data_IF_550967820600
#
_entry.id   IF_550967820600
#
_cell.length_a   1.000
_cell.length_b   1.000
_cell.length_c   1.000
_cell.angle_alpha   90.00
_cell.angle_beta   90.00
_cell.angle_gamma   90.00
#
_symmetry.space_group_name_H-M   'P 1'
#
loop_
_entity.id
_entity.type
_entity.pdbx_description
1 polymer ?
#
# COMPACT_ATOMS: atom_id res chain seq x y z
N UNK A 1 -16.20 3.02 -0.54
CA UNK A 1 -17.43 1.81 -0.32
C UNK A 1 -18.42 2.76 -0.39
N UNK A 2 -19.45 3.08 0.43
CA UNK A 2 -20.42 4.10 0.67
C UNK A 2 -21.24 4.38 -1.08
N UNK A 3 -20.51 5.12 -1.57
CA UNK A 3 -20.33 5.55 -3.07
C UNK A 3 -20.72 4.09 -4.17
N UNK A 4 -19.85 3.29 -3.62
CA UNK A 4 -20.16 2.27 -4.31
C UNK A 4 -21.24 1.69 -4.41
N UNK A 5 -21.63 1.31 -3.37
CA UNK A 5 -23.44 0.58 -3.60
C UNK A 5 -24.52 1.79 -3.75
N UNK A 6 -24.10 2.94 -4.57
CA UNK A 6 -24.85 3.96 -4.57
C UNK A 6 -25.42 4.53 -3.36
N UNK A 7 -25.02 4.78 -2.20
CA UNK A 7 -25.51 5.33 -0.91
C UNK A 7 -24.76 6.58 -0.57
N UNK A 8 -25.57 7.78 -0.51
CA UNK A 8 -24.84 8.94 0.02
C UNK A 8 -24.16 8.71 1.72
N UNK A 9 -22.97 9.76 1.57
CA UNK A 9 -22.01 9.34 3.33
C UNK A 9 -22.65 10.48 3.53
N UNK A 10 -23.52 11.22 3.50
CA UNK A 10 -24.48 12.69 4.44
C UNK A 10 -25.43 12.27 4.82
N UNK A 11 -26.10 10.94 4.39
CA UNK A 11 -27.66 10.70 4.65
C UNK A 11 -27.71 9.19 4.60
N UNK A 12 -26.48 8.40 5.02
CA UNK A 12 -26.39 7.60 5.16
C UNK A 12 -26.47 6.96 6.60
N UNK A 13 -27.35 6.21 7.26
CA UNK A 13 -27.88 6.16 8.80
C UNK A 13 -26.92 5.04 9.84
N UNK A 14 -25.71 6.28 10.06
CA UNK A 14 -25.01 5.44 10.84
C UNK A 14 -24.71 5.66 12.42
N UNK A 15 -24.79 4.84 13.15
CA UNK A 15 -25.08 5.08 14.87
C UNK A 15 -24.39 6.19 14.99
N UNK A 16 -23.40 6.72 14.66
CA UNK A 16 -22.68 7.99 14.94
C UNK A 16 -22.68 8.77 13.81
N UNK A 17 -22.80 9.43 13.15
CA UNK A 17 -22.48 9.94 11.86
C UNK A 17 -21.26 11.05 12.04
N UNK A 18 -19.87 11.14 11.59
CA UNK A 18 -18.84 11.62 11.42
C UNK A 18 -19.35 13.12 11.20
N UNK A 19 -18.75 14.47 11.50
CA UNK A 19 -18.90 15.31 11.19
C UNK A 19 -18.83 15.70 9.36
N UNK A 20 -19.63 16.92 8.95
CA UNK A 20 -19.59 17.46 7.80
C UNK A 20 -18.52 17.61 7.07
N UNK A 21 -17.26 18.26 8.00
CA UNK A 21 -16.44 18.30 7.24
C UNK A 21 -15.49 17.57 7.29
N UNK A 22 -15.29 16.40 7.47
CA UNK A 22 -14.56 15.01 7.80
C UNK A 22 -15.40 14.28 6.41
N UNK A 23 -16.70 14.20 5.97
CA UNK A 23 -17.08 13.59 4.81
C UNK A 23 -16.54 14.92 3.76
N UNK A 24 -16.39 15.98 3.93
CA UNK A 24 -16.48 16.96 2.49
C UNK A 24 -15.00 16.80 2.64
N UNK A 25 -13.97 16.52 3.42
CA UNK A 25 -12.46 15.99 2.93
C UNK A 25 -12.12 14.87 2.79
N UNK A 26 -13.01 13.91 2.98
CA UNK A 26 -12.68 12.68 2.32
C UNK A 26 -13.59 12.66 0.59
N UNK A 27 -14.49 13.59 0.21
CA UNK A 27 -14.91 12.96 -0.94
C UNK A 27 -13.65 14.18 -1.79
N UNK A 28 -12.86 15.36 -0.94
CA UNK A 28 -11.99 16.18 -1.98
C UNK A 28 -11.25 15.05 -2.31
N UNK A 29 -10.52 14.50 -1.13
CA UNK A 29 -9.59 13.34 -1.25
C UNK A 29 -9.59 12.47 -2.36
N UNK A 30 -10.95 11.92 -2.63
CA UNK A 30 -11.52 11.39 -3.94
C UNK A 30 -11.21 12.01 -4.75
N UNK A 31 -12.24 12.99 -5.08
CA UNK A 31 -12.20 13.60 -6.54
C UNK A 31 -10.99 13.63 -7.10
N UNK A 32 -9.57 14.39 -5.60
CA UNK A 32 -7.96 14.60 -6.00
C UNK A 32 -7.70 12.91 -6.71
N UNK A 33 -8.08 11.89 -6.16
CA UNK A 33 -7.20 10.52 -7.40
C UNK A 33 -8.25 10.39 -8.07
N UNK A 34 -9.23 11.08 -8.60
CA UNK A 34 -10.02 10.89 -9.91
C UNK A 34 -10.98 9.62 -9.72
N UNK A 35 -11.22 8.70 -8.32
CA UNK A 35 -12.32 8.24 -8.19
C UNK A 35 -13.30 8.35 -8.29
N UNK A 36 -13.75 9.95 -8.19
CA UNK A 36 -15.41 10.40 -8.55
C UNK A 36 -15.12 11.35 -9.58
N UNK A 37 -16.17 11.64 -10.17
CA UNK A 37 -16.40 12.99 -10.80
C UNK A 37 -16.65 14.20 -10.26
N UNK A 38 -16.04 14.96 -10.93
CA UNK A 38 -15.77 16.57 -10.10
C UNK A 38 -17.73 17.48 -10.59
N UNK A 39 -18.14 16.99 -11.55
CA UNK A 39 -19.31 17.68 -12.31
C UNK A 39 -19.89 17.04 -11.73
N UNK A 40 -20.54 15.60 -11.66
CA UNK A 40 -21.20 14.57 -11.88
C UNK A 40 -21.74 14.23 -10.10
N UNK A 41 -22.16 14.56 -9.17
CA UNK A 41 -23.20 14.38 -8.55
C UNK A 41 -22.43 12.89 -7.49
N UNK A 42 -20.64 13.18 -7.51
CA UNK A 42 -19.95 12.15 -6.65
C UNK A 42 -20.25 10.65 -7.43
N UNK A 43 -20.68 10.60 -8.49
CA UNK A 43 -20.32 9.25 -9.41
C UNK A 43 -19.24 8.76 -9.63
N UNK A 44 -18.50 7.36 -9.27
CA UNK A 44 -17.42 7.05 -9.40
C UNK A 44 -17.20 6.75 -10.80
N UNK A 45 -16.07 7.33 -11.10
CA UNK A 45 -15.59 7.42 -12.95
C UNK A 45 -15.18 5.64 -12.90
N UNK A 46 -14.66 4.81 -14.03
CA UNK A 46 -14.49 4.12 -14.27
C UNK A 46 -13.14 3.59 -13.33
N UNK A 47 -12.02 4.28 -12.98
CA UNK A 47 -11.24 4.20 -12.02
C UNK A 47 -11.60 3.95 -10.56
N UNK A 48 -12.21 4.64 -10.21
CA UNK A 48 -13.13 4.73 -9.15
C UNK A 48 -13.68 3.29 -9.02
N UNK A 49 -14.69 3.08 -9.90
CA UNK A 49 -14.93 1.29 -10.10
C UNK A 49 -13.78 0.17 -9.58
N UNK A 50 -12.47 0.50 -10.40
CA UNK A 50 -11.69 -0.66 -10.12
C UNK A 50 -10.97 -0.31 -9.08
N UNK A 51 -10.70 0.68 -8.05
CA UNK A 51 -10.39 1.37 -6.66
C UNK A 51 -11.51 0.51 -5.51
N UNK A 52 -12.59 0.28 -5.99
CA UNK A 52 -13.50 -0.59 -4.84
C UNK A 52 -13.18 -2.04 -4.85
N UNK A 53 -12.64 -2.49 -5.67
CA UNK A 53 -12.29 -3.92 -5.79
C UNK A 53 -10.96 -4.30 -5.15
N UNK A 54 -10.46 -3.43 -4.20
CA UNK A 54 -9.08 -3.74 -3.40
C UNK A 54 -9.59 -3.06 -2.10
N UNK A 55 -9.37 -3.87 -1.08
CA UNK A 55 -9.78 -4.05 0.69
C UNK A 55 -8.81 -2.82 1.16
N UNK A 56 -8.15 -2.14 0.48
CA UNK A 56 -6.81 -1.42 0.98
C UNK A 56 -7.56 0.35 0.98
N UNK A 57 -6.80 1.33 1.45
CA UNK A 57 -6.60 2.84 1.17
C UNK A 57 -7.18 3.12 -0.20
N UNK A 58 -7.78 4.23 -0.80
CA UNK A 58 -7.88 4.27 -2.54
C UNK A 58 -6.85 4.88 -2.64
N UNK A 59 -6.00 5.22 -1.82
CA UNK A 59 -4.81 6.12 -2.29
C UNK A 59 -3.90 5.04 -2.68
N UNK A 60 -3.34 4.24 -2.04
CA UNK A 60 -2.84 2.61 -2.69
C UNK A 60 -3.24 2.04 -3.73
N UNK A 61 -4.87 1.84 -3.61
CA UNK A 61 -5.55 1.46 -4.68
C UNK A 61 -4.66 2.41 -6.27
N UNK A 62 -4.74 3.45 -5.98
CA UNK A 62 -4.19 4.26 -7.14
C UNK A 62 -3.26 4.16 -7.86
N UNK A 63 -2.18 4.10 -6.60
CA UNK A 63 -0.78 3.37 -7.14
C UNK A 63 -0.94 2.19 -7.48
N UNK A 64 -1.12 0.98 -7.53
CA UNK A 64 -1.07 -0.20 -7.64
C UNK A 64 -1.50 -0.26 -9.42
N UNK A 65 -2.92 0.70 -9.59
CA UNK A 65 -3.33 0.62 -10.90
C UNK A 65 -2.64 1.49 -11.70
N UNK A 66 -2.17 2.40 -11.49
CA UNK A 66 -1.38 3.24 -11.99
C UNK A 66 0.28 2.50 -12.10
N UNK A 67 0.59 1.91 -11.26
CA UNK A 67 2.12 0.96 -11.88
C UNK A 67 1.97 0.47 -12.71
N UNK A 68 1.05 -0.04 -13.35
CA UNK A 68 0.88 -1.14 -14.63
C UNK A 68 1.38 -0.11 -15.81
N UNK A 69 1.23 0.88 -15.59
CA UNK A 69 1.77 2.16 -17.05
C UNK A 69 2.98 1.95 -16.73
N UNK A 70 3.39 2.13 -15.97
CA UNK A 70 5.02 2.74 -15.24
C UNK A 70 5.94 1.32 -15.21
N UNK A 71 5.17 0.05 -15.04
CA UNK A 71 6.02 -1.38 -15.61
C UNK A 71 6.52 -1.69 -13.95
N UNK A 72 6.00 -1.41 -12.94
CA UNK A 72 6.58 -1.45 -11.73
C UNK A 72 5.80 -2.10 -10.50
N UNK A 73 4.34 -2.44 -11.15
CA UNK A 73 3.20 -3.30 -10.53
C UNK A 73 4.24 -4.26 -9.18
N UNK A 74 5.28 -5.30 -9.35
CA UNK A 74 5.73 -5.86 -8.58
C UNK A 74 6.24 -5.05 -7.48
N UNK A 75 7.11 -4.29 -7.96
CA UNK A 75 7.35 -3.23 -6.72
C UNK A 75 6.50 -2.73 -5.94
N UNK A 76 5.20 -2.19 -6.39
CA UNK A 76 4.22 -1.50 -6.16
C UNK A 76 3.32 -2.16 -4.89
N UNK A 77 2.89 -3.34 -5.80
CA UNK A 77 2.36 -4.71 -4.78
C UNK A 77 3.38 -4.77 -3.34
N UNK A 78 4.62 -5.10 -3.35
CA UNK A 78 5.11 -5.37 -2.51
C UNK A 78 5.64 -3.50 -1.57
N UNK A 79 5.90 -2.88 -1.94
CA UNK A 79 5.72 -1.83 -1.32
C UNK A 79 4.68 -1.38 -0.35
N UNK A 80 2.98 -1.17 -1.06
CA UNK A 80 1.90 -1.28 -0.27
C UNK A 80 1.55 -1.99 0.36
N UNK A 81 1.84 -3.50 0.34
CA UNK A 81 1.44 -4.69 1.29
C UNK A 81 2.18 -4.61 2.47
N UNK A 82 3.98 -3.92 2.67
CA UNK A 82 4.34 -3.57 3.81
C UNK A 82 3.91 -2.42 4.16
N UNK A 83 3.36 -1.23 3.83
CA UNK A 83 2.89 -0.81 4.16
C UNK A 83 1.39 -0.43 4.58
N UNK A 84 0.57 -1.74 4.88
CA UNK A 84 -0.51 -1.81 5.17
C UNK A 84 -0.67 -2.93 6.34
N UNK A 85 0.60 -3.20 6.77
CA UNK A 85 1.21 -3.39 8.08
C UNK A 85 1.77 -2.54 8.82
N UNK A 86 1.37 -3.01 10.42
CA UNK A 86 1.95 -2.75 11.43
C UNK A 86 3.45 -2.67 11.01
N UNK A 87 4.41 -1.86 12.30
CA UNK A 87 5.85 -1.58 11.72
C UNK A 87 6.50 -2.61 12.13
N UNK A 88 7.41 -2.68 11.01
CA UNK A 88 7.88 -4.26 10.61
C UNK A 88 9.30 -4.24 11.27
N UNK A 89 9.93 -2.62 12.11
CA UNK A 89 10.72 -2.64 12.82
C UNK A 89 10.88 -3.34 14.29
N UNK A 90 11.55 -3.62 14.65
CA UNK A 90 11.62 -4.23 16.08
C UNK A 90 13.01 -3.60 16.84
N UNK A 91 13.05 -2.36 17.83
CA UNK A 91 13.86 -2.05 18.12
C UNK A 91 13.28 -2.35 19.88
N UNK A 92 14.22 -2.75 20.10
CA UNK A 92 14.64 -3.53 22.04
C UNK A 92 15.20 -2.60 22.42
N UNK A 93 15.29 -2.04 23.48
CA UNK A 93 15.52 -1.06 24.30
C UNK A 93 17.11 -1.33 24.63
N UNK A 94 16.84 -2.40 25.02
CA UNK A 94 18.84 -2.79 25.42
C UNK A 94 20.13 -2.96 24.38
N UNK A 95 19.31 -3.16 22.98
CA UNK A 95 19.74 -3.56 22.04
C UNK A 95 19.98 -2.60 20.64
N UNK A 96 19.39 -1.18 21.12
CA UNK A 96 18.90 -0.36 20.08
C UNK A 96 19.76 -0.19 19.39
N UNK A 97 21.42 -0.15 19.59
CA UNK A 97 22.56 0.19 18.34
C UNK A 97 22.87 -0.72 17.38
N UNK A 98 22.38 -2.02 18.49
CA UNK A 98 22.71 -2.95 17.14
C UNK A 98 21.63 -3.32 16.31
N UNK A 99 20.16 -2.91 16.81
CA UNK A 99 19.07 -3.21 15.78
C UNK A 99 19.22 -1.98 15.03
N UNK A 100 19.57 -0.88 15.21
CA UNK A 100 20.20 0.34 13.96
C UNK A 100 21.46 -0.01 12.96
N UNK A 101 22.47 -0.48 13.63
CA UNK A 101 23.53 -1.18 12.83
C UNK A 101 22.78 -2.06 11.72
N UNK A 102 22.10 -3.06 12.39
CA UNK A 102 21.44 -4.07 11.07
C UNK A 102 20.37 -3.41 10.03
N UNK A 103 19.50 -2.79 10.40
CA UNK A 103 18.51 -1.38 10.29
C UNK A 103 19.44 -0.83 8.68
N UNK A 104 20.88 -0.27 8.76
CA UNK A 104 21.60 -0.15 7.58
C UNK A 104 21.81 -0.50 6.60
N UNK A 105 21.75 -2.38 6.84
CA UNK A 105 21.62 -2.80 5.86
C UNK A 105 20.61 -2.55 4.38
N UNK A 106 19.56 -2.42 5.11
CA UNK A 106 18.37 -1.85 4.17
C UNK A 106 17.84 -1.10 4.11
N UNK A 107 18.63 0.12 4.55
CA UNK A 107 18.91 1.45 4.49
C UNK A 107 18.37 1.68 2.76
N UNK A 108 18.07 2.71 2.21
CA UNK A 108 18.17 3.46 1.19
C UNK A 108 18.19 4.83 0.88
N UNK A 109 18.86 5.80 0.09
CA UNK A 109 19.43 7.32 -0.26
C UNK A 109 18.21 7.44 -0.69
N UNK A 110 17.04 6.85 -1.31
CA UNK A 110 15.53 7.08 -1.71
C UNK A 110 14.77 7.68 -0.79
N UNK A 111 15.04 7.26 0.50
CA UNK A 111 14.29 7.30 1.70
C UNK A 111 13.62 6.28 2.24
N UNK A 112 12.65 6.30 3.49
CA UNK A 112 11.77 5.17 3.98
C UNK A 112 11.03 4.69 3.30
N UNK A 113 10.24 4.76 2.52
CA UNK A 113 9.51 3.39 1.56
C UNK A 113 10.34 2.41 0.33
N UNK A 114 11.23 3.17 0.23
CA UNK A 114 12.57 1.98 -0.64
C UNK A 114 13.20 1.15 0.83
N UNK A 115 13.43 1.86 1.80
CA UNK A 115 14.05 1.35 2.64
C UNK A 115 13.16 -0.15 3.25
N UNK A 116 11.68 0.23 3.57
CA UNK A 116 10.60 -0.85 3.24
C UNK A 116 10.47 -2.26 2.68
N UNK A 117 10.53 -1.56 1.22
CA UNK A 117 10.68 -2.11 0.39
C UNK A 117 11.83 -3.12 -0.32
N UNK A 118 13.34 -2.66 0.48
CA UNK A 118 14.29 -3.66 0.57
C UNK A 118 14.24 -4.85 1.86
N UNK A 119 13.57 -4.42 2.46
CA UNK A 119 13.30 -5.21 4.08
C UNK A 119 12.56 -5.83 3.28
N UNK A 120 11.25 -5.87 2.49
CA UNK A 120 10.03 -7.30 2.08
C UNK A 120 10.65 -7.64 1.06
N UNK A 121 11.52 -7.30 -0.08
CA UNK A 121 12.29 -8.36 -0.80
C UNK A 121 13.17 -9.19 -0.54
N UNK A 122 13.96 -8.42 0.85
CA UNK A 122 14.98 -9.55 1.65
C UNK A 122 14.13 -10.45 2.20
N UNK A 123 12.87 -10.33 3.14
CA UNK A 123 11.96 -11.08 3.54
C UNK A 123 11.53 -12.07 2.75
N UNK A 124 11.21 -12.25 1.54
CA UNK A 124 10.26 -12.93 0.81
C UNK A 124 11.34 -14.03 -0.34
N UNK A 125 13.29 -13.38 0.25
CA UNK A 125 14.50 -14.38 -0.17
C UNK A 125 14.44 -15.32 1.34
N UNK A 126 14.26 -14.86 1.91
CA UNK A 126 15.10 -15.39 3.56
C UNK A 126 14.96 -16.63 3.51
N UNK A 127 15.99 -17.43 3.82
CA UNK A 127 15.58 -18.94 4.26
C UNK A 127 15.61 -18.80 6.00
N UNK A 128 14.63 -19.86 6.05
CA UNK A 128 14.13 -20.26 7.90
C UNK A 128 14.09 -18.18 8.35
N UNK A 129 12.47 -18.02 7.24
CA UNK A 129 12.79 -16.21 7.78
C UNK A 129 12.23 -16.04 9.41
N UNK A 130 11.42 -17.07 10.29
CA UNK A 130 11.72 -16.48 11.51
C UNK A 130 13.10 -16.42 12.16
N UNK A 131 13.50 -17.02 11.99
CA UNK A 131 14.94 -16.57 12.54
C UNK A 131 15.64 -15.85 11.93
N UNK A 132 15.66 -15.65 10.88
CA UNK A 132 16.43 -14.48 9.65
C UNK A 132 15.53 -13.14 10.12
N UNK A 133 14.11 -13.01 10.32
CA UNK A 133 13.54 -12.07 11.54
C UNK A 133 13.89 -11.26 12.68
N UNK A 134 14.55 -12.68 13.40
CA UNK A 134 15.18 -12.66 14.69
C UNK A 134 16.23 -11.72 15.09
N UNK A 135 17.23 -12.18 13.86
CA UNK A 135 19.24 -11.77 13.46
C UNK A 135 18.58 -10.12 12.87
N UNK A 136 17.36 -9.67 12.12
CA UNK A 136 17.78 -8.59 11.77
C UNK A 136 16.60 -7.47 12.16
N UNK A 137 16.33 -8.03 13.23
CA UNK A 137 15.47 -6.92 14.15
C UNK A 137 13.97 -6.42 13.50
N UNK A 138 13.43 -7.57 12.65
CA UNK A 138 12.62 -7.53 12.04
C UNK A 138 11.10 -8.16 13.07
N UNK A 139 9.67 -7.98 12.66
CA UNK A 139 8.77 -8.64 13.22
C UNK A 139 7.95 -9.09 12.19
N UNK A 140 8.80 -10.69 12.26
CA UNK A 140 7.92 -11.92 11.33
C UNK A 140 5.89 -11.95 11.39
N UNK A 141 6.09 -11.30 12.40
CA UNK A 141 4.12 -11.48 12.17
C UNK A 141 4.07 -10.50 11.19
N UNK A 142 4.28 -9.16 11.02
CA UNK A 142 3.89 -7.72 10.73
C UNK A 142 4.44 -8.27 8.92
N UNK A 143 5.33 -8.86 8.63
CA UNK A 143 6.08 -9.24 7.42
C UNK A 143 5.57 -10.28 6.68
N UNK A 144 5.18 -11.48 7.77
CA UNK A 144 4.00 -12.37 7.13
C UNK A 144 2.28 -12.16 6.67
N UNK A 145 2.63 -11.33 7.26
CA UNK A 145 1.00 -10.43 7.10
C UNK A 145 0.69 -9.64 5.66
N UNK A 146 1.94 -8.86 5.79
CA UNK A 146 2.40 -8.09 4.40
C UNK A 146 2.80 -9.35 3.20
N UNK A 147 3.21 -10.48 3.58
CA UNK A 147 2.96 -11.12 2.56
C UNK A 147 1.76 -12.00 2.28
N UNK A 148 0.82 -12.29 2.66
CA UNK A 148 -0.96 -11.94 2.55
C UNK A 148 -1.51 -11.42 1.97
N UNK A 149 -1.38 -10.25 2.44
CA UNK A 149 -1.80 -8.96 1.88
C UNK A 149 -1.09 -8.78 0.61
N UNK A 150 -0.02 -9.34 0.54
CA UNK A 150 0.52 -8.89 -1.64
C UNK A 150 -0.32 -10.19 -2.17
N UNK A 151 -0.01 -11.26 -0.91
CA UNK A 151 -0.96 -12.36 -2.32
C UNK A 151 -1.96 -12.06 -2.73
N UNK A 152 -3.15 -11.51 -1.71
CA UNK A 152 -4.27 -10.92 -1.82
C UNK A 152 -4.35 -10.27 -3.42
N UNK A 153 -3.48 -8.87 -3.21
CA UNK A 153 -3.66 -7.90 -4.02
C UNK A 153 -3.02 -8.52 -5.59
N UNK A 154 -2.01 -9.47 -5.56
CA UNK A 154 -1.91 -9.99 -6.73
C UNK A 154 -3.25 -10.96 -7.68
N UNK A 155 -3.74 -11.37 -7.11
CA UNK A 155 -4.94 -12.11 -6.91
C UNK A 155 -5.76 -11.00 -7.67
N UNK A 156 -6.09 -10.21 -7.58
CA UNK A 156 -6.61 -8.82 -7.78
C UNK A 156 -6.71 -8.20 -8.85
N UNK A 157 -5.25 -8.28 -9.34
CA UNK A 157 -4.49 -7.46 -10.10
C UNK A 157 -4.54 -8.59 -11.47
N UNK A 158 -4.32 -10.30 -11.10
CA UNK A 158 -4.67 -11.20 -12.07
C UNK A 158 -6.16 -11.13 -12.97
N UNK A 159 -7.14 -11.02 -11.92
CA UNK A 159 -8.46 -10.57 -12.25
C UNK A 159 -8.36 -9.61 -13.32
N UNK A 160 -7.95 -8.38 -12.88
CA UNK A 160 -8.13 -7.38 -13.59
C UNK A 160 -7.14 -7.57 -14.98
N UNK A 161 -7.03 -8.73 -15.57
CA UNK A 161 -5.45 -9.06 -16.85
C UNK A 161 -4.40 -7.88 -16.68
N UNK A 162 -4.17 -7.39 -15.02
CA UNK A 162 -2.93 -6.62 -15.00
C UNK A 162 -1.50 -7.14 -15.44
N UNK A 163 -0.94 -6.45 -16.48
CA UNK A 163 0.27 -7.11 -16.58
C UNK A 163 1.31 -6.79 -14.93
N UNK A 164 1.98 -8.05 -14.42
CA UNK A 164 3.09 -7.97 -13.44
C UNK A 164 4.07 -7.75 -14.20
N UNK A 165 4.78 -6.33 -14.17
CA UNK A 165 6.11 -6.24 -14.53
C UNK A 165 7.13 -5.79 -13.77
N UNK A 166 8.31 -5.70 -13.15
CA UNK A 166 9.34 -5.62 -12.24
C UNK A 166 9.81 -4.58 -12.51
N UNK A 167 10.17 -3.38 -12.17
CA UNK A 167 11.07 -2.29 -12.83
C UNK A 167 12.97 -2.85 -12.07
N UNK A 168 13.10 -3.76 -11.09
CA UNK A 168 14.23 -4.48 -10.61
C UNK A 168 14.98 -3.43 -10.12
N UNK A 169 15.52 -2.61 -10.35
CA UNK A 169 16.60 -1.77 -9.60
C UNK A 169 16.42 -0.42 -9.73
N UNK A 170 15.56 -0.35 -10.25
CA UNK A 170 14.93 1.36 -10.93
C UNK A 170 13.65 1.62 -10.46
N UNK A 171 13.96 1.92 -9.23
CA UNK A 171 13.23 2.21 -7.85
C UNK A 171 12.74 3.90 -8.13
N UNK A 172 13.36 4.58 -9.14
CA UNK A 172 12.74 5.89 -9.42
C UNK A 172 11.54 6.06 -9.74
N UNK A 173 11.16 4.68 -10.96
CA UNK A 173 9.75 4.86 -11.45
C UNK A 173 8.80 4.35 -10.17
N UNK A 174 9.11 4.09 -9.16
CA UNK A 174 8.31 3.78 -7.95
C UNK A 174 7.85 5.13 -6.78
N UNK A 175 8.61 6.17 -7.22
CA UNK A 175 8.75 7.26 -6.22
C UNK A 175 8.32 8.59 -7.04
N UNK A 176 8.93 8.49 -8.45
CA UNK A 176 8.46 9.50 -9.30
C UNK A 176 7.23 9.64 -10.45
N UNK A 177 6.52 8.13 -10.26
CA UNK A 177 5.25 7.75 -10.90
C UNK A 177 4.44 8.82 -10.24
N UNK A 178 3.93 9.87 -11.25
CA UNK A 178 2.76 10.89 -10.96
C UNK A 178 1.73 9.58 -10.74
N UNK A 179 1.40 9.15 -9.79
CA UNK A 179 0.41 7.59 -9.12
C UNK A 179 -1.02 8.95 -9.32
#
# INVERSE_FOLDING_TARGET
MLLATGMDPATFPLIDSPPKEAIEASLTILKELGAIDSENSGKLTVLGKKMTSFPIDPKYSKVILGATEYGCLDEALSLVAVMSSENVFHTPLHKREEALKVKQKFVSSFGDHITLLNVFKAFCKAPLKKQWCKENYLNHKNLSYASDVRHQLLMICQRYNMEVMSCGNNVEQVIFGDF
#
